data_IF_393094590857
#
_entry.id   IF_393094590857
#
_cell.length_a   1.000
_cell.length_b   1.000
_cell.length_c   1.000
_cell.angle_alpha   90.00
_cell.angle_beta   90.00
_cell.angle_gamma   90.00
#
_symmetry.space_group_name_H-M   'P 1'
#
loop_
_entity.id
_entity.type
_entity.pdbx_description
1 polymer ?
#
# COMPACT_ATOMS: atom_id res chain seq x y z
N UNK A 1 32.06 2.65 -50.62
CA UNK A 1 31.39 2.22 -49.15
C UNK A 1 29.78 2.41 -49.54
N UNK A 2 29.25 3.56 -49.95
CA UNK A 2 27.81 3.88 -50.25
C UNK A 2 27.53 3.55 -50.66
N UNK A 3 27.28 2.55 -51.76
CA UNK A 3 26.29 1.50 -52.43
C UNK A 3 26.11 0.40 -51.09
N UNK A 4 26.63 0.12 -50.18
CA UNK A 4 25.82 -0.93 -49.20
C UNK A 4 25.17 -0.56 -47.71
N UNK A 5 25.18 0.87 -47.66
CA UNK A 5 24.17 1.55 -47.04
C UNK A 5 22.62 1.43 -47.41
N UNK A 6 22.35 1.94 -48.74
CA UNK A 6 21.15 1.61 -49.48
C UNK A 6 20.58 0.26 -49.28
N UNK A 7 21.27 -0.53 -49.22
CA UNK A 7 20.54 -1.82 -49.12
C UNK A 7 20.41 -2.57 -47.64
N UNK A 8 20.90 -1.94 -46.72
CA UNK A 8 20.67 -1.91 -45.30
C UNK A 8 19.23 -1.25 -44.93
N UNK A 9 19.26 -0.08 -45.57
CA UNK A 9 17.93 0.65 -45.34
C UNK A 9 16.42 0.68 -45.82
N UNK A 10 16.54 -0.59 -47.53
CA UNK A 10 15.88 -1.47 -47.68
C UNK A 10 15.13 -2.24 -46.72
N UNK A 11 16.07 -3.05 -46.20
CA UNK A 11 15.84 -4.58 -45.48
C UNK A 11 15.12 -3.69 -44.00
N UNK A 12 15.35 -2.67 -43.52
CA UNK A 12 14.55 -2.15 -42.03
C UNK A 12 13.12 -1.59 -42.92
N UNK A 13 12.65 -1.41 -44.22
CA UNK A 13 11.70 -0.59 -44.40
C UNK A 13 10.79 -2.11 -44.68
N UNK A 14 11.29 -3.37 -44.29
CA UNK A 14 10.58 -4.63 -44.80
C UNK A 14 10.86 -5.14 -43.31
N UNK A 15 11.00 -4.79 -42.57
CA UNK A 15 10.09 -5.22 -40.99
C UNK A 15 8.76 -5.00 -41.32
N UNK A 16 8.16 -6.13 -41.00
CA UNK A 16 6.59 -6.32 -41.01
C UNK A 16 6.39 -5.86 -39.33
N UNK A 17 6.07 -4.33 -39.42
CA UNK A 17 5.13 -3.61 -38.91
C UNK A 17 4.72 -4.90 -37.38
N UNK A 18 4.86 -4.92 -36.27
CA UNK A 18 4.26 -5.67 -35.12
C UNK A 18 2.24 -5.24 -34.71
N UNK A 19 1.59 -4.89 -35.69
CA UNK A 19 0.68 -4.98 -35.95
C UNK A 19 -0.43 -5.97 -34.95
N UNK A 20 -0.57 -5.62 -33.59
CA UNK A 20 -1.54 -7.01 -32.98
C UNK A 20 -2.69 -7.22 -33.67
N UNK A 21 -2.47 -8.54 -34.61
CA UNK A 21 -3.37 -8.49 -35.37
C UNK A 21 -4.42 -9.45 -35.28
N UNK A 22 -5.29 -8.71 -34.97
CA UNK A 22 -7.11 -8.70 -34.66
C UNK A 22 -7.59 -8.22 -35.80
N UNK A 23 -7.56 -9.27 -36.91
CA UNK A 23 -8.42 -8.62 -38.08
C UNK A 23 -10.16 -8.56 -37.77
N UNK A 24 -10.76 -7.81 -37.89
CA UNK A 24 -11.81 -8.10 -37.65
C UNK A 24 -13.07 -8.06 -39.45
N UNK A 25 -13.39 -8.85 -39.11
CA UNK A 25 -14.39 -8.61 -40.33
C UNK A 25 -16.04 -9.30 -39.94
N UNK A 26 -17.17 -9.41 -40.91
CA UNK A 26 -18.63 -9.23 -40.90
C UNK A 26 -18.60 -10.87 -40.98
N UNK A 27 -19.31 -11.29 -40.48
CA UNK A 27 -19.76 -13.08 -40.43
C UNK A 27 -20.90 -13.01 -41.24
N UNK A 28 -21.23 -13.83 -41.96
CA UNK A 28 -22.56 -14.58 -42.45
C UNK A 28 -23.63 -15.36 -41.49
N UNK A 29 -24.90 -15.08 -41.72
CA UNK A 29 -25.91 -15.13 -40.79
C UNK A 29 -25.42 -16.59 -39.89
N UNK A 30 -25.25 -17.59 -40.92
CA UNK A 30 -25.31 -19.12 -40.38
C UNK A 30 -23.54 -19.03 -39.72
N UNK A 31 -22.64 -18.52 -39.79
CA UNK A 31 -21.27 -18.22 -39.00
C UNK A 31 -21.48 -17.28 -37.67
N UNK A 32 -22.20 -16.61 -37.67
CA UNK A 32 -22.70 -15.19 -36.83
C UNK A 32 -23.96 -16.22 -35.50
N UNK A 33 -24.82 -17.09 -36.32
CA UNK A 33 -25.67 -17.98 -35.38
C UNK A 33 -24.71 -18.75 -34.84
N UNK A 34 -23.54 -19.29 -35.22
CA UNK A 34 -23.19 -21.09 -34.92
C UNK A 34 -21.46 -20.48 -33.79
N UNK A 35 -21.26 -18.90 -33.99
CA UNK A 35 -19.64 -18.73 -33.44
C UNK A 35 -20.23 -18.33 -32.12
N UNK A 36 -19.06 -18.69 -30.75
CA UNK A 36 -19.23 -18.24 -29.71
C UNK A 36 -19.20 -17.05 -29.34
N UNK A 37 -19.43 -16.26 -27.95
CA UNK A 37 -18.56 -15.26 -28.22
C UNK A 37 -17.34 -15.11 -27.64
N UNK A 38 -16.79 -14.09 -27.57
CA UNK A 38 -15.13 -13.69 -27.14
C UNK A 38 -15.14 -13.74 -25.76
N UNK A 39 -14.46 -14.66 -25.17
CA UNK A 39 -13.70 -14.23 -23.72
C UNK A 39 -14.47 -13.30 -22.46
N UNK A 40 -15.14 -13.51 -22.06
CA UNK A 40 -15.54 -12.13 -21.40
C UNK A 40 -16.34 -11.02 -21.73
N UNK A 41 -17.33 -11.18 -22.98
CA UNK A 41 -17.91 -9.83 -24.00
C UNK A 41 -18.23 -9.10 -23.02
N UNK A 42 -19.20 -9.69 -21.88
CA UNK A 42 -20.20 -8.98 -21.28
C UNK A 42 -18.93 -8.43 -20.09
N UNK A 43 -18.20 -8.40 -20.07
CA UNK A 43 -17.47 -7.36 -18.52
C UNK A 43 -17.57 -5.83 -18.87
N UNK A 44 -17.86 -5.48 -20.08
CA UNK A 44 -17.94 -3.99 -21.09
C UNK A 44 -19.18 -4.06 -20.74
N UNK A 45 -20.08 -2.65 -19.54
CA UNK A 45 -21.34 -2.42 -19.54
C UNK A 45 -22.01 -3.40 -18.14
N UNK A 46 -21.49 -4.19 -17.92
CA UNK A 46 -21.58 -4.36 -15.99
C UNK A 46 -21.80 -3.31 -15.52
N UNK A 47 -22.03 -3.41 -14.32
CA UNK A 47 -22.46 -2.39 -13.45
C UNK A 47 -21.08 -1.95 -12.57
N UNK A 48 -20.71 -1.54 -11.53
CA UNK A 48 -19.25 -1.42 -11.03
C UNK A 48 -19.47 -0.31 -9.79
N UNK A 49 -19.39 -0.56 -8.68
CA UNK A 49 -19.18 0.09 -7.56
C UNK A 49 -17.59 0.59 -7.56
N UNK A 50 -17.38 1.91 -6.94
CA UNK A 50 -16.19 2.59 -6.93
C UNK A 50 -15.85 2.40 -5.68
N UNK A 51 -16.78 2.42 -4.42
CA UNK A 51 -17.04 2.37 -3.54
C UNK A 51 -16.34 1.42 -2.80
N UNK A 52 -16.75 -0.19 -3.09
CA UNK A 52 -16.35 -1.11 -2.72
C UNK A 52 -15.72 -1.65 -3.54
N UNK A 53 -15.23 -1.51 -4.75
CA UNK A 53 -14.41 -1.76 -5.95
C UNK A 53 -15.29 -2.97 -6.16
N UNK A 54 -16.43 -3.49 -6.39
CA UNK A 54 -17.07 -4.57 -6.59
C UNK A 54 -18.18 -4.48 -7.71
N UNK A 55 -17.98 -5.49 -9.02
CA UNK A 55 -18.99 -5.30 -9.84
C UNK A 55 -20.42 -6.06 -9.39
N UNK A 56 -21.74 -5.49 -9.86
CA UNK A 56 -23.10 -5.08 -9.68
C UNK A 56 -23.65 -6.89 -9.67
N UNK A 57 -23.19 -6.83 -10.79
CA UNK A 57 -23.89 -8.68 -11.94
C UNK A 57 -25.31 -7.60 -12.80
N UNK A 58 -25.76 -6.61 -12.47
CA UNK A 58 -26.47 -6.07 -13.04
C UNK A 58 -25.80 -4.93 -14.41
N UNK A 59 -26.22 -4.88 -15.71
CA UNK A 59 -25.80 -4.71 -16.98
C UNK A 59 -26.50 -3.15 -17.25
N UNK A 60 -26.15 -2.45 -17.34
CA UNK A 60 -26.28 -0.69 -17.70
C UNK A 60 -26.67 -0.40 -19.79
N UNK A 61 -25.98 -2.01 -20.03
CA UNK A 61 -25.46 -1.49 -21.42
C UNK A 61 -25.91 -3.05 -21.86
N UNK A 62 -26.32 -3.57 -23.04
CA UNK A 62 -26.72 -4.59 -23.73
C UNK A 62 -25.64 -5.02 -24.25
N UNK A 63 -24.80 -5.86 -23.74
CA UNK A 63 -23.76 -6.88 -24.35
C UNK A 63 -24.24 -8.22 -24.75
N UNK A 64 -25.71 -8.34 -25.11
CA UNK A 64 -26.23 -9.92 -25.62
C UNK A 64 -26.18 -10.35 -27.08
N UNK A 65 -26.82 -8.63 -27.65
CA UNK A 65 -27.47 -8.25 -28.85
C UNK A 65 -26.19 -8.10 -29.69
N UNK A 66 -25.59 -9.27 -30.72
CA UNK A 66 -24.76 -9.16 -31.85
C UNK A 66 -25.23 -8.65 -32.84
N UNK A 67 -26.40 -8.76 -33.40
CA UNK A 67 -27.21 -8.87 -34.45
C UNK A 67 -27.01 -7.04 -35.16
N UNK A 68 -26.00 -6.89 -36.41
CA UNK A 68 -25.98 -5.55 -37.20
C UNK A 68 -26.76 -5.74 -37.95
N UNK A 69 -27.75 -6.25 -38.25
CA UNK A 69 -28.99 -5.88 -39.24
C UNK A 69 -28.69 -7.44 -40.45
N UNK A 70 -30.00 -7.94 -40.87
CA UNK A 70 -29.73 -9.24 -41.58
C UNK A 70 -29.16 -10.52 -41.06
N UNK A 71 -28.90 -10.69 -39.88
CA UNK A 71 -29.06 -11.70 -39.03
C UNK A 71 -26.90 -11.98 -38.97
N UNK A 72 -26.15 -10.58 -39.78
CA UNK A 72 -24.94 -10.75 -39.48
C UNK A 72 -24.38 -10.03 -38.22
N UNK A 73 -23.18 -10.01 -38.03
CA UNK A 73 -22.12 -10.05 -36.87
C UNK A 73 -20.85 -9.53 -37.07
N UNK A 74 -20.17 -8.70 -36.22
CA UNK A 74 -18.82 -8.36 -35.85
C UNK A 74 -18.55 -9.41 -35.51
N UNK A 75 -17.18 -9.93 -36.25
CA UNK A 75 -16.62 -11.19 -35.79
C UNK A 75 -14.80 -10.88 -35.87
N UNK A 76 -13.94 -11.84 -35.03
CA UNK A 76 -12.56 -12.16 -35.18
C UNK A 76 -12.16 -13.26 -34.98
N UNK A 77 -10.77 -13.15 -35.01
CA UNK A 77 -10.56 -14.45 -35.05
C UNK A 77 -9.11 -14.77 -33.79
N UNK A 78 -9.20 -15.33 -32.83
CA UNK A 78 -8.89 -15.67 -31.39
C UNK A 78 -8.12 -16.31 -31.62
N UNK A 79 -6.17 -15.78 -31.42
CA UNK A 79 -5.07 -16.47 -32.26
C UNK A 79 -4.87 -17.47 -30.42
N UNK A 80 -5.12 -17.50 -29.37
CA UNK A 80 -4.91 -17.95 -28.09
C UNK A 80 -6.40 -18.94 -27.89
N UNK A 81 -7.65 -18.86 -28.87
CA UNK A 81 -8.05 -20.34 -28.71
C UNK A 81 -8.31 -20.90 -30.51
N UNK A 82 -7.22 -21.61 -30.93
CA UNK A 82 -7.33 -22.48 -32.04
C UNK A 82 -7.05 -21.56 -33.69
N UNK A 83 -7.06 -19.88 -33.35
CA UNK A 83 -7.70 -19.65 -34.18
C UNK A 83 -8.92 -19.70 -34.61
N UNK A 84 -9.97 -19.86 -33.79
CA UNK A 84 -11.64 -20.18 -34.36
C UNK A 84 -11.96 -18.19 -34.28
N UNK A 85 -13.09 -17.98 -34.93
CA UNK A 85 -13.87 -17.24 -35.45
C UNK A 85 -15.17 -16.94 -33.96
N UNK A 86 -14.82 -15.89 -33.35
CA UNK A 86 -15.38 -15.47 -33.00
C UNK A 86 -16.55 -14.46 -33.13
N UNK A 87 -17.35 -14.03 -32.24
CA UNK A 87 -18.38 -12.73 -32.19
C UNK A 87 -18.38 -12.14 -31.28
N UNK A 88 -18.22 -11.07 -31.20
CA UNK A 88 -18.78 -9.74 -30.29
C UNK A 88 -20.19 -9.31 -30.43
N UNK A 89 -20.55 -8.67 -29.08
CA UNK A 89 -21.61 -7.92 -29.40
C UNK A 89 -21.43 -6.16 -29.90
N UNK A 90 -23.12 -5.69 -30.27
CA UNK A 90 -23.16 -4.83 -31.39
C UNK A 90 -22.24 -3.40 -30.81
N UNK A 91 -22.41 -3.11 -29.16
CA UNK A 91 -21.82 -2.70 -28.37
C UNK A 91 -19.73 -2.53 -28.09
N UNK A 92 -19.64 -3.89 -28.41
CA UNK A 92 -18.23 -4.15 -28.04
C UNK A 92 -17.20 -3.77 -29.65
N UNK A 93 -16.09 -3.11 -29.76
CA UNK A 93 -15.13 -2.39 -30.48
C UNK A 93 -14.25 -2.80 -29.97
N UNK A 94 -13.23 -2.58 -31.14
CA UNK A 94 -11.66 -3.23 -30.92
C UNK A 94 -11.02 -3.76 -29.79
N UNK A 95 -11.58 -5.25 -30.19
CA UNK A 95 -11.25 -6.56 -29.17
C UNK A 95 -10.17 -6.74 -30.46
N UNK A 96 -9.15 -6.75 -29.08
CA UNK A 96 -7.68 -8.02 -29.99
C UNK A 96 -7.22 -8.70 -28.84
N UNK A 97 -6.07 -9.72 -29.09
CA UNK A 97 -5.36 -10.80 -28.48
C UNK A 97 -4.05 -9.66 -28.28
N UNK A 98 -3.75 -10.03 -27.01
CA UNK A 98 -2.44 -8.87 -26.35
C UNK A 98 -1.42 -9.73 -26.99
N UNK A 99 0.00 -8.89 -26.55
CA UNK A 99 1.44 -10.37 -26.48
C UNK A 99 1.31 -11.26 -25.36
N UNK A 100 2.17 -12.46 -25.47
CA UNK A 100 2.52 -12.80 -24.51
C UNK A 100 3.01 -12.83 -22.90
N UNK A 101 2.39 -13.06 -22.25
CA UNK A 101 2.59 -12.19 -21.14
C UNK A 101 4.23 -12.40 -20.11
N UNK A 102 4.70 -11.92 -19.99
CA UNK A 102 5.52 -11.48 -18.59
C UNK A 102 5.67 -11.67 -17.32
N UNK A 103 5.76 -13.15 -17.06
CA UNK A 103 5.58 -13.30 -15.44
C UNK A 103 6.74 -12.35 -14.84
N UNK A 104 6.21 -11.16 -14.60
CA UNK A 104 6.51 -9.80 -13.47
C UNK A 104 6.24 -9.64 -12.30
N UNK A 105 6.60 -10.08 -11.25
CA UNK A 105 6.21 -9.96 -9.71
C UNK A 105 6.42 -7.99 -9.49
N UNK A 106 5.28 -7.55 -9.29
CA UNK A 106 5.57 -6.15 -8.42
C UNK A 106 5.20 -6.70 -7.03
N UNK A 107 6.29 -5.59 -6.21
CA UNK A 107 6.19 -5.39 -4.65
C UNK A 107 6.54 -4.19 -4.52
N UNK A 108 5.07 -3.74 -3.58
CA UNK A 108 5.38 -2.56 -3.18
C UNK A 108 4.62 -2.80 -2.09
N UNK A 109 5.30 -1.62 -0.87
CA UNK A 109 5.16 -1.48 0.49
C UNK A 109 4.21 -0.28 1.02
N UNK A 110 3.99 -0.32 1.68
CA UNK A 110 2.71 0.83 2.03
C UNK A 110 2.86 0.96 3.98
N UNK A 111 2.95 2.24 4.19
CA UNK A 111 2.79 2.44 5.63
C UNK A 111 1.32 3.04 6.66
N UNK A 112 0.66 3.55 5.55
CA UNK A 112 -0.73 3.36 6.00
C UNK A 112 -1.68 2.43 5.12
N UNK A 113 -2.49 2.77 5.93
CA UNK A 113 -4.35 1.71 4.89
C UNK A 113 -4.53 2.66 3.53
N UNK A 114 -4.68 3.84 3.91
CA UNK A 114 -4.92 5.02 2.74
C UNK A 114 -4.12 5.04 1.72
N UNK A 115 -2.69 4.33 1.72
CA UNK A 115 -1.97 4.24 0.22
C UNK A 115 -1.98 3.51 -0.52
N UNK A 116 -2.48 2.33 0.18
CA UNK A 116 -2.62 1.01 -0.14
C UNK A 116 -3.96 0.81 -0.71
N UNK A 117 -5.23 1.30 -0.05
CA UNK A 117 -6.39 1.29 -0.79
C UNK A 117 -6.53 2.68 -2.04
N UNK A 118 -5.62 3.66 -2.19
CA UNK A 118 -5.65 4.75 -2.93
C UNK A 118 -4.79 4.27 -4.35
N UNK A 119 -3.62 3.29 -4.02
CA UNK A 119 -2.98 2.10 -5.42
C UNK A 119 -3.70 0.96 -5.16
N UNK A 120 -5.02 0.67 -4.45
CA UNK A 120 -5.97 -0.44 -5.20
C UNK A 120 -7.16 0.47 -5.80
N UNK A 121 -7.31 1.57 -5.97
CA UNK A 121 -8.82 2.81 -6.79
C UNK A 121 -7.35 2.74 -8.05
N UNK A 122 -5.75 2.59 -7.95
CA UNK A 122 -5.27 2.68 -9.11
C UNK A 122 -5.38 2.01 -10.03
N UNK A 123 -6.11 0.88 -10.08
CA UNK A 123 -6.69 0.38 -11.06
C UNK A 123 -7.39 0.11 -12.31
N UNK A 124 -8.60 1.54 -11.79
CA UNK A 124 -9.47 2.32 -12.68
C UNK A 124 -8.81 3.01 -13.37
N UNK A 125 -8.66 2.92 -14.69
CA UNK A 125 -7.49 3.28 -15.91
C UNK A 125 -8.24 4.51 -16.23
N UNK A 126 -9.40 5.36 -15.28
CA UNK A 126 -9.83 6.19 -16.42
C UNK A 126 -9.90 7.47 -14.85
N UNK A 127 -10.15 8.73 -15.03
CA UNK A 127 -10.70 9.48 -14.17
C UNK A 127 -12.19 9.42 -14.01
N UNK A 128 -12.82 8.58 -13.20
CA UNK A 128 -13.69 8.81 -12.65
C UNK A 128 -14.69 9.75 -12.13
N UNK A 129 -13.97 10.68 -11.29
CA UNK A 129 -14.92 11.69 -10.65
C UNK A 129 -15.30 12.58 -11.80
N UNK A 130 -15.09 12.45 -13.09
CA UNK A 130 -15.70 13.84 -13.93
C UNK A 130 -16.99 13.51 -14.17
N UNK A 131 -17.56 14.58 -14.23
CA UNK A 131 -18.88 14.99 -14.02
C UNK A 131 -19.49 14.62 -12.54
N UNK A 132 -19.07 14.18 -11.51
CA UNK A 132 -19.40 13.93 -10.19
C UNK A 132 -19.14 15.14 -9.29
N UNK A 133 -20.08 15.88 -8.56
CA UNK A 133 -19.97 16.70 -7.50
C UNK A 133 -19.52 16.61 -6.07
N UNK A 134 -18.19 15.73 -5.98
CA UNK A 134 -17.25 15.58 -5.74
C UNK A 134 -15.89 16.12 -4.80
N UNK A 135 -16.08 17.64 -5.42
CA UNK A 135 -14.70 18.39 -5.16
C UNK A 135 -14.57 19.16 -3.60
N UNK A 136 -15.75 19.28 -2.93
CA UNK A 136 -15.66 19.47 -0.87
C UNK A 136 -14.79 18.16 -0.52
N UNK A 137 -14.94 17.22 -0.72
CA UNK A 137 -14.71 15.97 -0.33
C UNK A 137 -12.79 15.29 -0.43
N UNK A 138 -12.28 16.08 -1.79
CA UNK A 138 -10.71 15.88 -1.97
C UNK A 138 -10.00 16.81 -0.87
N UNK A 139 -10.54 18.02 -0.15
CA UNK A 139 -9.97 18.94 0.62
C UNK A 139 -9.16 17.81 1.78
N UNK A 140 -10.03 16.72 2.35
CA UNK A 140 -9.74 16.41 3.83
C UNK A 140 -8.83 15.07 4.03
N UNK A 141 -8.23 14.69 2.58
CA UNK A 141 -7.62 13.11 2.56
C UNK A 141 -8.47 11.96 2.79
N UNK A 142 -9.86 12.02 2.05
CA UNK A 142 -10.62 11.16 2.04
C UNK A 142 -10.84 10.38 0.88
N UNK A 143 -10.07 9.36 0.60
CA UNK A 143 -10.19 8.29 -0.05
C UNK A 143 -11.18 7.95 -0.58
N UNK A 144 -12.54 8.28 -1.24
CA UNK A 144 -13.55 7.93 -1.92
C UNK A 144 -13.73 6.43 -2.00
N UNK A 145 -12.95 6.19 -3.41
CA UNK A 145 -12.81 5.04 -3.91
C UNK A 145 -12.17 4.08 -3.49
N UNK A 146 -12.91 2.69 -3.18
CA UNK A 146 -12.52 1.79 -2.36
C UNK A 146 -12.65 1.94 -0.75
N UNK A 147 -12.76 3.07 -0.83
CA UNK A 147 -13.26 3.09 0.76
C UNK A 147 -13.75 2.05 1.61
N UNK A 148 -14.63 1.28 1.28
CA UNK A 148 -15.39 0.18 1.58
C UNK A 148 -15.24 -1.36 1.11
N UNK A 149 -13.61 -1.57 0.72
CA UNK A 149 -13.28 -2.58 -0.67
C UNK A 149 -12.89 -3.39 0.31
N UNK A 150 -12.43 -4.22 0.07
CA UNK A 150 -12.26 -6.13 0.96
C UNK A 150 -10.22 -5.43 1.39
N UNK A 151 -9.98 -4.81 0.57
CA UNK A 151 -8.45 -4.67 1.25
C UNK A 151 -8.49 -3.39 1.79
N UNK A 152 -9.55 -2.16 1.53
CA UNK A 152 -9.41 -1.43 3.16
C UNK A 152 -10.36 -1.77 4.34
N UNK A 153 -11.10 -2.84 4.18
CA UNK A 153 -11.91 -3.31 5.36
C UNK A 153 -10.49 -4.49 5.93
N UNK A 154 -9.63 -5.45 5.62
CA UNK A 154 -8.26 -5.87 5.77
C UNK A 154 -7.54 -4.77 6.49
N UNK A 155 -6.87 -3.43 5.67
CA UNK A 155 -6.14 -2.71 6.15
C UNK A 155 -6.61 -2.09 7.50
N UNK A 156 -7.99 -1.80 7.44
CA UNK A 156 -8.59 -1.21 8.85
C UNK A 156 -8.56 -1.88 9.80
N UNK A 157 -9.16 -3.02 9.61
CA UNK A 157 -9.25 -3.80 10.59
C UNK A 157 -8.01 -4.14 11.29
N UNK A 158 -6.46 -4.46 10.47
CA UNK A 158 -5.47 -4.45 11.37
C UNK A 158 -4.84 -3.68 11.74
N UNK A 159 -5.23 -2.33 11.08
CA UNK A 159 -4.54 -0.85 12.08
C UNK A 159 -5.45 -0.38 13.15
N UNK A 160 -6.53 -1.10 13.56
CA UNK A 160 -7.10 -1.17 14.68
C UNK A 160 -6.69 -2.10 15.95
N UNK A 161 -6.41 -3.20 15.46
CA UNK A 161 -5.10 -3.63 15.97
C UNK A 161 -3.93 -3.84 16.92
N UNK A 162 -3.17 -2.84 15.83
CA UNK A 162 -1.97 -2.70 16.32
C UNK A 162 -1.01 -2.06 15.01
N UNK A 163 0.13 -1.12 14.84
CA UNK A 163 0.85 -0.54 13.79
C UNK A 163 1.33 -1.51 12.92
N UNK A 164 0.54 -1.47 12.12
CA UNK A 164 0.15 -2.42 10.86
C UNK A 164 1.35 -1.59 9.39
N UNK A 165 2.62 -2.34 8.62
CA UNK A 165 2.75 -2.04 7.25
C UNK A 165 2.09 -3.12 6.68
N UNK A 166 2.11 -2.73 5.31
CA UNK A 166 1.30 -3.68 4.13
C UNK A 166 2.10 -3.74 3.12
N UNK A 167 2.22 -4.81 2.55
CA UNK A 167 3.29 -4.98 1.43
C UNK A 167 2.18 -5.79 0.42
N UNK A 168 2.02 -5.03 -1.11
CA UNK A 168 1.28 -6.21 -2.17
C UNK A 168 2.26 -6.51 -2.93
N UNK A 169 1.77 -7.77 -3.10
CA UNK A 169 2.79 -8.68 -4.11
C UNK A 169 1.76 -8.84 -4.98
N UNK A 170 2.15 -8.38 -6.46
CA UNK A 170 0.92 -9.05 -7.27
C UNK A 170 1.89 -9.12 -9.03
N UNK A 171 1.41 -9.89 -9.36
CA UNK A 171 1.29 -10.48 -10.72
C UNK A 171 -0.19 -10.29 -11.89
N UNK A 172 0.18 -9.86 -13.11
CA UNK A 172 -0.84 -9.82 -13.59
C UNK A 172 -0.68 -9.69 -15.26
N UNK A 173 -1.24 -10.83 -15.76
CA UNK A 173 -1.43 -10.64 -17.49
C UNK A 173 -2.34 -10.46 -18.26
N UNK A 174 -2.65 -9.90 -18.50
CA UNK A 174 -3.68 -9.49 -19.74
C UNK A 174 -3.42 -10.26 -21.33
N UNK A 175 -4.39 -10.89 -21.71
CA UNK A 175 -4.63 -11.31 -22.78
C UNK A 175 -5.40 -11.17 -24.05
N UNK A 176 -6.61 -10.19 -23.60
CA UNK A 176 -6.91 -9.43 -24.42
C UNK A 176 -7.64 -8.29 -24.13
N UNK A 177 -7.72 -7.09 -24.88
CA UNK A 177 -8.25 -5.86 -24.88
C UNK A 177 -9.54 -5.77 -25.77
N UNK A 178 -10.71 -4.85 -25.08
CA UNK A 178 -11.71 -4.13 -25.96
C UNK A 178 -12.18 -2.78 -24.93
N UNK A 179 -12.91 -2.19 -25.96
CA UNK A 179 -13.91 -1.30 -25.57
C UNK A 179 -15.61 -1.19 -25.77
N UNK A 180 -16.30 -0.36 -25.25
CA UNK A 180 -17.46 -0.31 -25.86
C UNK A 180 -17.14 0.67 -26.93
N UNK A 181 -18.61 0.67 -27.96
CA UNK A 181 -18.74 2.14 -28.48
C UNK A 181 -18.96 3.00 -28.18
N UNK A 182 -19.26 4.55 -28.86
CA UNK A 182 -19.48 5.93 -27.99
C UNK A 182 -20.59 5.69 -27.40
N UNK A 183 -21.56 5.52 -28.10
CA UNK A 183 -22.89 5.61 -27.59
C UNK A 183 -23.59 4.06 -27.50
N UNK A 184 -23.41 3.49 -26.54
CA UNK A 184 -23.50 2.06 -26.51
C UNK A 184 -25.26 1.66 -26.18
N UNK A 185 -26.12 1.06 -26.75
CA UNK A 185 -26.91 0.40 -25.92
C UNK A 185 -27.75 0.22 -24.87
N UNK A 186 -28.51 0.93 -24.34
CA UNK A 186 -28.90 0.73 -22.77
C UNK A 186 -29.16 -0.87 -22.88
N UNK A 187 -29.11 -1.33 -21.51
CA UNK A 187 -29.93 -2.66 -21.51
C UNK A 187 -31.42 -2.43 -20.98
N UNK A 188 -32.33 -3.09 -21.57
CA UNK A 188 -33.73 -3.00 -21.39
C UNK A 188 -34.59 -2.88 -20.21
N UNK A 189 -33.66 -3.23 -18.97
CA UNK A 189 -34.05 -3.81 -17.54
C UNK A 189 -33.38 -2.21 -16.96
N UNK A 190 -32.17 -1.60 -17.61
CA UNK A 190 -31.89 -0.17 -16.89
C UNK A 190 -32.47 0.83 -17.58
N UNK A 191 -32.87 0.61 -19.08
CA UNK A 191 -33.64 1.79 -19.58
C UNK A 191 -35.13 1.42 -18.86
N UNK A 192 -35.58 0.78 -18.82
CA UNK A 192 -37.36 0.67 -18.47
C UNK A 192 -37.06 1.25 -16.42
N UNK A 193 -35.68 0.96 -15.59
CA UNK A 193 -35.47 1.18 -14.34
C UNK A 193 -34.95 3.11 -14.34
N UNK A 194 -34.54 3.19 -15.33
CA UNK A 194 -34.34 4.69 -15.16
C UNK A 194 -35.49 5.46 -15.91
N UNK A 195 -36.04 5.38 -16.75
CA UNK A 195 -37.36 5.87 -16.85
C UNK A 195 -38.62 5.70 -16.58
N UNK A 196 -38.36 5.07 -15.11
CA UNK A 196 -39.37 4.59 -13.98
C UNK A 196 -38.85 5.79 -12.76
N UNK A 197 -38.08 6.21 -12.80
CA UNK A 197 -37.80 7.31 -11.49
C UNK A 197 -38.39 8.88 -11.56
N UNK A 198 -39.55 8.98 -10.50
CA UNK A 198 -39.73 10.71 -10.73
C UNK A 198 -38.94 11.48 -10.22
N UNK A 199 -38.60 12.51 -10.95
CA UNK A 199 -38.00 13.74 -10.82
C UNK A 199 -37.36 13.50 -9.30
N UNK A 200 -36.04 14.04 -9.35
CA UNK A 200 -35.31 14.26 -8.11
C UNK A 200 -36.01 15.34 -7.24
N UNK A 201 -35.93 14.40 -5.60
CA UNK A 201 -35.85 15.19 -4.57
C UNK A 201 -36.17 14.52 -3.64
N UNK A 202 -35.84 15.04 -2.14
CA UNK A 202 -35.56 14.43 -1.00
C UNK A 202 -36.18 13.33 -0.66
N UNK A 203 -37.20 13.27 -1.08
CA UNK A 203 -38.58 12.40 -1.17
C UNK A 203 -38.21 10.83 -2.13
N UNK A 204 -37.85 11.42 -2.99
CA UNK A 204 -37.69 10.63 -4.58
C UNK A 204 -36.02 9.97 -4.39
N UNK A 205 -35.03 10.10 -3.31
CA UNK A 205 -33.80 10.15 -3.16
C UNK A 205 -33.65 8.44 -3.35
N UNK A 206 -34.64 7.70 -2.66
CA UNK A 206 -34.43 6.44 -1.92
C UNK A 206 -34.73 5.62 -3.61
N UNK A 207 -35.19 6.07 -4.92
CA UNK A 207 -35.52 5.07 -5.76
C UNK A 207 -34.07 5.58 -6.80
N UNK A 208 -33.47 6.38 -6.64
CA UNK A 208 -32.14 6.72 -7.30
C UNK A 208 -31.26 6.26 -6.50
N UNK A 209 -31.11 6.06 -5.23
CA UNK A 209 -30.57 5.08 -4.49
C UNK A 209 -30.73 3.62 -4.64
N UNK A 210 -31.57 2.85 -5.06
CA UNK A 210 -32.42 1.76 -5.21
C UNK A 210 -31.44 1.29 -6.67
N UNK A 211 -31.43 2.52 -7.63
CA UNK A 211 -31.09 2.64 -8.88
C UNK A 211 -29.39 2.22 -8.94
N UNK A 212 -28.75 2.71 -8.29
CA UNK A 212 -27.31 2.79 -7.68
C UNK A 212 -26.65 1.76 -7.15
N UNK A 213 -27.69 0.70 -5.97
CA UNK A 213 -27.61 -0.21 -5.27
C UNK A 213 -27.87 -1.20 -6.37
N UNK A 214 -28.20 -1.38 -7.58
CA UNK A 214 -29.19 -2.27 -8.54
C UNK A 214 -27.74 -2.76 -9.02
N UNK A 215 -27.22 -1.27 -10.32
CA UNK A 215 -26.52 -0.98 -11.31
C UNK A 215 -25.52 -0.41 -11.29
N UNK A 216 -25.16 -0.01 -9.93
CA UNK A 216 -23.64 0.29 -9.27
C UNK A 216 -23.52 2.17 -9.43
N UNK A 217 -22.44 2.66 -9.10
CA UNK A 217 -21.99 4.10 -9.27
C UNK A 217 -21.19 4.47 -10.87
N UNK A 218 -20.99 3.57 -11.25
CA UNK A 218 -20.36 3.51 -12.26
C UNK A 218 -20.96 2.15 -13.58
N UNK A 219 -20.45 2.16 -14.85
CA UNK A 219 -20.03 0.76 -15.81
C UNK A 219 -19.19 0.73 -15.99
N UNK A 220 -18.46 -0.44 -16.59
CA UNK A 220 -17.35 -0.72 -17.31
C UNK A 220 -17.47 -0.62 -18.80
N UNK A 221 -16.58 0.34 -19.24
CA UNK A 221 -16.75 1.32 -20.58
C UNK A 221 -15.08 0.34 -21.58
N UNK A 222 -14.09 -0.20 -20.87
CA UNK A 222 -12.76 -0.51 -21.54
C UNK A 222 -12.90 -1.04 -20.31
N UNK A 223 -12.09 -2.52 -21.49
CA UNK A 223 -11.72 -4.20 -20.86
C UNK A 223 -10.47 -4.36 -20.80
N UNK A 224 -9.12 -4.94 -19.91
CA UNK A 224 -8.42 -5.68 -19.90
C UNK A 224 -8.37 -7.00 -19.28
N UNK A 225 -8.66 -7.68 -20.27
CA UNK A 225 -9.42 -9.36 -19.36
C UNK A 225 -7.64 -10.15 -19.65
N UNK A 226 -7.48 -10.98 -18.69
CA UNK A 226 -6.47 -11.85 -18.26
C UNK A 226 -7.06 -12.16 -16.84
N UNK A 227 -5.63 -12.98 -16.75
CA UNK A 227 -5.61 -13.59 -14.81
C UNK A 227 -4.31 -12.53 -13.88
N UNK A 228 -4.83 -12.23 -13.11
CA UNK A 228 -3.38 -11.98 -11.89
C UNK A 228 -4.24 -12.94 -10.49
N UNK A 229 -3.07 -12.48 -9.97
CA UNK A 229 -2.97 -12.73 -8.47
C UNK A 229 -2.31 -11.75 -7.32
N UNK A 230 -3.25 -11.19 -6.45
CA UNK A 230 -2.58 -10.28 -5.83
C UNK A 230 -3.00 -10.77 -4.31
N UNK A 231 -1.92 -10.64 -3.60
CA UNK A 231 -1.36 -10.79 -1.86
C UNK A 231 -1.14 -9.56 -1.30
N UNK A 232 -1.83 -9.44 -0.16
CA UNK A 232 -1.45 -8.09 0.65
C UNK A 232 -0.83 -8.53 2.19
N UNK A 233 -0.17 -8.74 2.12
CA UNK A 233 0.62 -9.19 3.76
C UNK A 233 0.58 -7.84 4.37
N UNK A 234 0.20 -7.53 5.90
CA UNK A 234 -0.14 -7.13 6.75
C UNK A 234 1.39 -7.85 7.85
N UNK A 235 2.38 -6.41 8.14
CA UNK A 235 3.22 -6.98 8.82
C UNK A 235 2.97 -6.14 9.77
N UNK A 236 3.21 -6.51 11.59
CA UNK A 236 3.60 -5.34 12.62
C UNK A 236 4.72 -4.98 12.26
N UNK A 237 4.80 -3.60 12.46
CA UNK A 237 5.72 -2.70 11.73
C UNK A 237 6.86 -2.97 13.32
N UNK A 238 6.21 -2.56 14.74
CA UNK A 238 6.88 -2.37 15.78
C UNK A 238 7.71 -4.36 15.63
N UNK A 239 7.02 -5.44 15.79
CA UNK A 239 7.29 -6.68 15.82
C UNK A 239 8.75 -6.81 14.95
N UNK A 240 8.61 -6.69 13.53
CA UNK A 240 9.51 -7.26 12.32
C UNK A 240 10.61 -6.15 13.05
N UNK A 241 10.58 -4.69 13.53
CA UNK A 241 11.72 -3.84 13.81
C UNK A 241 12.12 -4.56 15.29
N UNK A 242 11.93 -5.22 16.09
CA UNK A 242 12.39 -5.80 16.93
C UNK A 242 12.85 -7.09 16.62
N UNK A 243 12.24 -7.70 15.55
CA UNK A 243 13.17 -9.26 15.11
C UNK A 243 14.50 -8.75 14.06
N UNK A 244 14.57 -7.96 13.91
CA UNK A 244 16.02 -7.42 13.47
C UNK A 244 15.69 -6.71 11.82
N UNK A 245 14.44 -6.52 11.60
CA UNK A 245 13.96 -6.45 9.57
C UNK A 245 14.28 -5.14 9.06
N UNK A 246 15.64 -4.59 9.63
CA UNK A 246 15.80 -3.46 8.88
C UNK A 246 17.20 -3.47 8.05
N UNK A 247 17.59 -1.92 7.31
CA UNK A 247 18.86 -1.68 6.35
C UNK A 247 19.82 -1.15 7.39
N UNK A 248 21.40 -0.94 6.91
CA UNK A 248 22.68 -1.03 7.48
C UNK A 248 23.25 0.49 7.44
N UNK A 249 23.95 0.78 8.17
CA UNK A 249 25.40 0.55 8.90
C UNK A 249 25.87 1.69 9.79
N UNK A 250 27.59 1.38 10.81
CA UNK A 250 28.53 0.88 10.72
C UNK A 250 29.11 1.65 11.81
N UNK A 251 30.75 1.43 12.06
CA UNK A 251 31.23 1.07 13.41
C UNK A 251 32.58 1.73 13.59
N UNK A 252 33.42 2.00 15.15
CA UNK A 252 35.25 1.65 15.28
C UNK A 252 35.25 3.11 15.81
N UNK A 253 36.86 3.44 16.71
CA UNK A 253 37.09 2.94 18.04
C UNK A 253 38.69 3.32 18.24
N UNK A 254 39.03 3.17 19.92
CA UNK A 254 40.53 2.67 20.11
C UNK A 254 41.85 3.85 20.04
N UNK A 255 42.75 3.82 21.51
CA UNK A 255 43.56 3.26 22.84
C UNK A 255 44.66 3.92 23.40
N UNK A 256 45.17 3.91 24.52
CA UNK A 256 46.87 3.95 25.05
C UNK A 256 46.77 5.03 26.21
N UNK A 257 47.13 4.86 27.52
CA UNK A 257 47.52 6.02 28.79
C UNK A 257 48.49 5.54 30.30
N UNK A 258 48.72 6.79 31.49
CA UNK A 258 48.64 6.61 32.35
C UNK A 258 47.40 7.70 33.16
N UNK A 259 46.33 7.43 33.71
CA UNK A 259 45.29 7.45 34.49
C UNK A 259 45.07 9.15 34.79
N UNK A 260 44.40 9.70 33.51
CA UNK A 260 43.13 10.60 33.59
C UNK A 260 42.36 10.09 33.46
N UNK A 261 40.81 10.09 34.64
CA UNK A 261 40.25 8.93 34.21
C UNK A 261 39.21 9.79 33.45
N UNK A 262 38.62 8.96 32.54
CA UNK A 262 37.27 9.20 31.77
C UNK A 262 36.25 7.67 31.87
N UNK A 263 35.21 7.81 31.81
CA UNK A 263 34.19 6.52 31.26
C UNK A 263 33.57 6.21 30.24
N UNK A 264 33.48 5.74 29.15
CA UNK A 264 32.62 5.45 28.10
C UNK A 264 31.85 4.77 28.14
N UNK A 265 30.26 5.09 28.42
CA UNK A 265 29.33 4.41 28.30
C UNK A 265 28.91 3.83 26.87
N UNK A 266 28.52 3.16 26.23
CA UNK A 266 27.95 2.38 25.34
C UNK A 266 26.80 1.21 24.60
N UNK A 267 25.86 2.01 24.30
CA UNK A 267 24.45 1.25 23.89
C UNK A 267 24.73 0.97 22.42
N UNK A 268 24.77 0.04 22.02
CA UNK A 268 24.76 -0.23 20.43
C UNK A 268 25.42 0.96 19.87
N UNK A 269 24.97 1.61 18.55
CA UNK A 269 25.80 2.84 18.09
C UNK A 269 25.93 4.24 18.48
N UNK A 270 25.33 4.43 19.59
CA UNK A 270 25.59 5.38 20.71
C UNK A 270 26.73 4.74 21.55
N UNK A 271 27.75 6.06 22.06
CA UNK A 271 28.65 6.36 22.96
C UNK A 271 28.70 7.49 23.57
N UNK A 272 28.74 7.51 24.99
CA UNK A 272 28.86 8.79 25.39
C UNK A 272 29.70 8.72 27.02
N UNK A 273 30.81 9.83 26.69
CA UNK A 273 31.82 9.91 27.03
C UNK A 273 31.81 10.61 28.90
N UNK A 274 32.16 10.18 30.18
CA UNK A 274 32.75 11.31 31.17
C UNK A 274 33.12 12.41 31.04
N UNK A 275 33.63 13.29 31.60
CA UNK A 275 34.69 14.66 31.88
C UNK A 275 35.68 13.98 32.76
N UNK A 276 36.99 14.05 31.56
CA UNK A 276 38.37 13.52 32.57
C UNK A 276 38.30 14.26 33.52
N UNK A 277 38.78 13.20 34.35
CA UNK A 277 39.22 13.87 36.03
C UNK A 277 41.02 13.19 36.32
N UNK A 278 41.89 14.11 35.74
CA UNK A 278 43.56 14.02 35.84
C UNK A 278 43.81 13.61 37.10
N UNK A 279 44.93 12.67 36.96
CA UNK A 279 45.56 12.12 38.21
C UNK A 279 44.97 11.97 39.09
N UNK A 280 44.20 11.04 39.60
CA UNK A 280 42.84 10.62 40.68
C UNK A 280 42.63 9.15 40.63
N UNK A 281 43.29 8.31 40.86
CA UNK A 281 42.70 6.90 40.73
C UNK A 281 41.53 6.36 41.59
N UNK A 282 41.16 7.48 42.05
CA UNK A 282 39.92 7.27 42.86
C UNK A 282 38.67 8.44 41.94
N UNK A 283 38.49 8.36 40.86
CA UNK A 283 37.66 9.35 40.28
C UNK A 283 36.14 9.14 40.69
N UNK A 284 34.70 10.15 40.29
CA UNK A 284 33.84 10.11 40.80
C UNK A 284 33.09 11.13 39.50
N UNK A 285 32.63 10.49 38.62
CA UNK A 285 31.79 11.19 37.80
C UNK A 285 30.60 11.79 38.40
N UNK A 286 30.26 12.75 38.30
CA UNK A 286 28.43 13.27 38.40
C UNK A 286 27.74 13.23 37.07
N UNK A 287 28.05 12.79 36.30
CA UNK A 287 27.53 12.45 35.08
C UNK A 287 26.36 11.94 34.86
N UNK A 288 25.10 12.22 34.55
CA UNK A 288 23.87 11.34 34.36
C UNK A 288 24.00 11.32 32.52
N UNK A 289 24.10 10.39 32.13
CA UNK A 289 23.64 10.29 30.11
C UNK A 289 22.07 9.77 29.92
N UNK A 290 21.77 10.33 29.18
CA UNK A 290 20.37 10.29 28.73
C UNK A 290 20.87 9.74 27.07
N UNK A 291 20.59 8.54 26.99
CA UNK A 291 20.51 7.64 25.75
C UNK A 291 19.09 7.56 24.84
N UNK A 292 18.19 8.06 25.75
CA UNK A 292 16.85 8.61 24.73
C UNK A 292 16.19 6.71 24.19
N UNK A 293 15.71 6.69 23.05
CA UNK A 293 15.31 5.58 22.94
C UNK A 293 16.03 4.65 22.51
N UNK A 294 16.74 3.24 22.98
CA UNK A 294 17.08 2.35 22.29
C UNK A 294 16.67 1.05 22.11
N UNK A 295 17.55 0.30 21.33
CA UNK A 295 16.68 -1.17 21.27
C UNK A 295 17.39 -1.99 22.20
N UNK A 296 16.76 -2.57 23.15
CA UNK A 296 17.29 -4.02 24.15
C UNK A 296 17.53 -5.09 22.87
N UNK A 297 18.20 -5.63 22.90
CA UNK A 297 18.67 -6.62 21.68
C UNK A 297 19.88 -7.74 22.29
N UNK A 298 20.22 -8.87 22.09
CA UNK A 298 20.56 -9.89 22.61
C UNK A 298 22.61 -9.47 21.69
N UNK A 299 22.80 -8.75 20.81
CA UNK A 299 23.72 -7.76 20.05
C UNK A 299 24.51 -7.05 20.95
N UNK A 300 23.38 -6.18 21.46
CA UNK A 300 23.55 -4.61 22.12
C UNK A 300 24.01 -4.93 23.62
N UNK A 301 25.22 -5.19 24.24
CA UNK A 301 25.59 -5.14 25.85
C UNK A 301 25.76 -3.60 26.18
N UNK A 302 24.89 -2.83 27.28
CA UNK A 302 25.77 -1.83 27.94
C UNK A 302 26.36 -1.97 28.40
N UNK A 303 27.75 -1.23 27.84
CA UNK A 303 29.80 -1.53 27.57
C UNK A 303 29.86 -0.18 28.39
N UNK A 304 30.50 -0.60 29.30
CA UNK A 304 31.70 0.45 30.05
C UNK A 304 32.94 0.31 29.78
N UNK A 305 33.66 1.28 28.94
CA UNK A 305 34.67 1.53 28.77
C UNK A 305 35.55 2.40 29.66
N UNK A 306 36.09 1.44 30.42
CA UNK A 306 36.93 3.07 31.41
C UNK A 306 38.17 3.20 30.70
N UNK A 307 38.44 4.40 30.89
CA UNK A 307 39.60 4.85 29.43
C UNK A 307 40.54 6.15 30.68
N UNK A 308 41.62 6.22 30.23
CA UNK A 308 42.83 6.93 30.91
C UNK A 308 43.66 7.97 29.49
N UNK A 309 43.45 9.29 29.95
CA UNK A 309 43.61 10.20 28.89
C UNK A 309 44.72 10.58 28.71
N UNK A 310 45.85 10.64 27.65
CA UNK A 310 47.41 11.19 28.25
C UNK A 310 47.46 12.60 27.41
N UNK A 311 48.12 13.00 27.59
CA UNK A 311 48.39 14.72 26.61
C UNK A 311 48.48 14.38 24.93
N UNK A 312 47.43 14.31 24.34
CA UNK A 312 47.31 14.90 23.41
C UNK A 312 47.03 13.52 22.11
N UNK A 313 47.52 12.32 22.26
CA UNK A 313 47.42 11.51 21.41
C UNK A 313 47.12 10.16 21.40
N UNK A 314 46.69 9.72 22.70
CA UNK A 314 46.48 8.43 22.88
C UNK A 314 45.75 8.09 24.37
N UNK A 315 44.83 7.59 24.32
CA UNK A 315 43.70 7.39 25.92
C UNK A 315 43.83 5.63 26.20
N UNK A 316 44.17 5.26 27.20
CA UNK A 316 44.48 3.42 27.57
C UNK A 316 42.74 3.01 28.34
N UNK A 317 42.44 1.82 27.33
CA UNK A 317 41.36 1.43 28.22
C UNK A 317 41.64 -0.18 29.56
N UNK A 318 41.83 0.75 30.88
CA UNK A 318 41.73 0.51 32.17
C UNK A 318 41.06 -0.94 31.82
N UNK A 319 40.31 -1.01 31.82
CA UNK A 319 39.12 -2.31 31.52
C UNK A 319 38.02 -1.96 30.49
N UNK A 320 37.04 -3.20 30.76
CA UNK A 320 36.01 -2.73 29.74
C UNK A 320 34.85 -4.37 30.05
N UNK A 321 33.78 -3.89 30.92
CA UNK A 321 32.45 -4.52 31.42
C UNK A 321 31.56 -4.54 30.15
N UNK A 322 30.52 -5.55 30.08
CA UNK A 322 29.53 -5.37 29.03
C UNK A 322 28.26 -6.37 29.88
N UNK A 323 27.23 -5.88 30.03
CA UNK A 323 26.09 -6.09 30.93
C UNK A 323 24.93 -6.02 29.78
N UNK A 324 23.79 -6.92 30.16
CA UNK A 324 23.00 -6.72 29.67
C UNK A 324 21.66 -5.51 30.50
N UNK A 325 20.74 -5.52 29.81
CA UNK A 325 19.70 -4.10 30.49
C UNK A 325 18.43 -4.72 30.46
N UNK A 326 18.87 -4.68 31.87
CA UNK A 326 16.95 -5.41 32.34
C UNK A 326 16.33 -4.07 32.94
N UNK A 327 14.98 -4.29 33.02
CA UNK A 327 13.68 -3.19 33.25
C UNK A 327 14.26 -2.73 34.56
N UNK A 328 13.73 -1.27 34.89
CA UNK A 328 13.61 -0.42 36.11
C UNK A 328 14.87 -0.66 36.32
N UNK A 329 15.10 -0.36 37.89
CA UNK A 329 16.19 0.48 38.48
C UNK A 329 17.72 -0.43 38.28
N UNK A 330 18.53 -0.38 38.12
CA UNK A 330 19.67 -1.30 38.45
C UNK A 330 21.02 -1.07 38.71
N UNK A 331 21.79 -1.30 39.61
CA UNK A 331 22.87 -0.97 40.14
C UNK A 331 23.91 -1.86 40.47
N UNK A 332 24.67 -1.96 39.87
CA UNK A 332 25.73 -3.20 39.96
C UNK A 332 27.53 -2.93 39.59
N UNK A 333 28.17 -3.59 39.52
CA UNK A 333 30.08 -3.17 39.45
C UNK A 333 30.48 -4.14 38.09
N UNK A 334 31.81 -3.42 38.05
CA UNK A 334 32.60 -3.94 36.56
C UNK A 334 33.82 -4.04 37.47
N UNK A 335 34.37 -4.59 37.94
CA UNK A 335 35.83 -5.75 37.90
C UNK A 335 36.88 -5.13 37.31
N UNK A 336 37.70 -4.60 37.01
CA UNK A 336 39.02 -4.01 36.14
C UNK A 336 39.99 -4.80 36.64
N UNK A 337 41.10 -4.68 35.83
CA UNK A 337 42.28 -5.24 36.55
C UNK A 337 43.02 -4.82 37.87
N UNK A 338 43.12 -3.50 37.29
CA UNK A 338 43.11 -2.48 38.51
C UNK A 338 41.97 -1.88 39.38
N UNK A 339 41.34 -2.34 40.33
CA UNK A 339 40.17 -1.26 40.82
C UNK A 339 38.40 -1.70 40.45
N UNK A 340 37.71 -1.47 41.04
CA UNK A 340 36.28 -1.62 40.80
C UNK A 340 35.62 -0.36 40.36
N UNK A 341 35.00 -0.41 39.07
CA UNK A 341 34.02 0.74 38.74
C UNK A 341 32.18 0.00 39.18
N UNK A 342 31.59 1.28 40.04
CA UNK A 342 30.29 1.25 40.07
C UNK A 342 29.08 1.57 39.85
N UNK A 343 28.69 1.28 38.94
CA UNK A 343 27.47 2.10 38.45
C UNK A 343 25.58 1.70 38.77
N UNK A 344 24.76 2.70 37.94
CA UNK A 344 23.82 2.38 38.17
C UNK A 344 22.68 3.30 37.19
N UNK A 345 21.72 1.87 36.46
CA UNK A 345 20.80 2.87 35.31
C UNK A 345 19.45 2.83 35.65
N UNK A 346 18.36 3.31 34.92
CA UNK A 346 17.36 2.78 35.06
C UNK A 346 17.14 2.65 33.62
N UNK A 347 15.94 1.71 33.26
CA UNK A 347 15.55 1.27 31.65
C UNK A 347 13.67 1.27 31.76
N UNK A 348 13.31 2.30 30.64
CA UNK A 348 11.53 2.07 31.22
C UNK A 348 11.12 1.28 29.24
N UNK A 349 10.41 0.84 29.74
CA UNK A 349 9.42 0.02 27.92
C UNK A 349 9.42 0.89 27.53
N UNK A 350 9.74 1.09 26.43
CA UNK A 350 8.17 2.20 25.31
C UNK A 350 6.83 1.57 25.55
N UNK A 351 6.19 2.15 25.11
CA UNK A 351 4.69 1.62 25.22
C UNK A 351 4.62 0.80 23.57
N UNK A 352 3.68 0.08 24.57
CA UNK A 352 3.51 -1.83 23.34
C UNK A 352 4.83 -2.42 23.67
N UNK A 353 5.78 -2.65 24.60
CA UNK A 353 6.58 -2.91 25.30
C UNK A 353 6.72 -3.86 27.08
N UNK A 354 6.34 -4.66 27.45
CA UNK A 354 6.69 -5.58 28.69
C UNK A 354 7.79 -6.65 28.89
N UNK A 355 7.82 -7.27 29.83
CA UNK A 355 9.00 -8.23 30.38
C UNK A 355 10.21 -7.60 30.90
N UNK A 356 11.08 -8.35 31.18
CA UNK A 356 12.11 -7.91 31.62
C UNK A 356 13.25 -7.41 31.21
N UNK A 357 13.17 -7.24 29.65
CA UNK A 357 14.05 -6.95 28.88
C UNK A 357 13.87 -6.07 27.94
N UNK A 358 12.09 -5.64 28.22
CA UNK A 358 11.64 -4.88 27.25
C UNK A 358 11.38 -5.95 25.72
N UNK A 359 11.30 -7.23 26.09
CA UNK A 359 11.23 -8.05 24.63
C UNK A 359 9.74 -8.10 24.59
N UNK A 360 8.80 -8.49 25.23
CA UNK A 360 7.28 -9.10 25.54
C UNK A 360 6.94 -8.16 24.69
N UNK A 361 5.83 -8.06 23.54
CA UNK A 361 5.00 -7.27 23.01
C UNK A 361 3.53 -7.43 23.39
N UNK A 362 3.11 -6.54 24.06
CA UNK A 362 1.70 -6.36 24.82
C UNK A 362 0.89 -5.16 23.51
N UNK A 363 -0.20 -5.63 22.84
CA UNK A 363 -0.92 -4.78 22.27
C UNK A 363 -1.41 -3.40 22.85
N UNK A 364 -0.95 -2.26 22.02
CA UNK A 364 -1.32 -0.82 22.12
C UNK A 364 -2.93 -0.77 20.98
N UNK A 365 -3.79 -0.92 21.61
CA UNK A 365 -4.81 -0.99 20.69
C UNK A 365 -5.58 0.22 20.92
N UNK A 366 -6.02 0.82 19.79
CA UNK A 366 -6.69 2.50 19.50
C UNK A 366 -7.85 2.37 21.01
N UNK A 367 -7.97 3.75 21.73
CA UNK A 367 -8.76 3.90 22.48
C UNK A 367 -9.95 3.49 22.37
N UNK A 368 -10.90 2.77 22.87
CA UNK A 368 -12.14 2.78 22.68
C UNK A 368 -13.52 3.71 22.29
N UNK A 369 -12.75 5.05 22.92
CA UNK A 369 -13.27 6.38 22.19
C UNK A 369 -12.77 6.91 21.02
N UNK A 370 -11.89 6.61 20.07
CA UNK A 370 -11.21 6.98 18.88
C UNK A 370 -11.37 5.97 18.28
N UNK A 371 -11.75 4.19 18.40
CA UNK A 371 -12.09 3.37 17.40
C UNK A 371 -13.37 3.76 16.99
N UNK A 372 -14.29 4.04 17.45
CA UNK A 372 -15.87 4.50 17.26
C UNK A 372 -15.75 6.02 15.99
N UNK A 373 -14.49 7.33 16.60
CA UNK A 373 -14.33 8.16 15.31
C UNK A 373 -13.89 8.10 14.07
N UNK A 374 -12.77 7.18 14.28
CA UNK A 374 -11.34 6.82 13.24
C UNK A 374 -11.80 5.32 12.65
N UNK A 375 -11.47 5.48 11.78
CA UNK A 375 -11.69 4.07 10.24
C UNK A 375 -10.15 3.62 10.72
N UNK A 376 -9.00 4.26 10.80
CA UNK A 376 -7.53 3.64 10.89
C UNK A 376 -7.09 4.43 11.89
N UNK A 377 -6.10 3.84 12.03
CA UNK A 377 -4.99 4.73 13.03
C UNK A 377 -4.37 6.11 12.91
N UNK A 378 -4.69 6.51 11.45
CA UNK A 378 -3.45 7.39 10.64
C UNK A 378 -4.31 8.49 9.86
N UNK A 379 -5.56 8.30 9.25
CA UNK A 379 -6.10 9.04 8.25
C UNK A 379 -7.53 8.93 8.56
N UNK A 380 -8.47 9.74 7.93
CA UNK A 380 -9.67 10.29 8.14
C UNK A 380 -10.53 9.58 6.91
N UNK A 381 -10.76 8.35 6.74
CA UNK A 381 -12.04 7.98 6.09
C UNK A 381 -13.17 8.12 6.82
N UNK A 382 -14.45 8.32 5.42
CA UNK A 382 -15.17 9.12 6.38
C UNK A 382 -16.26 8.15 6.47
N UNK A 383 -16.71 8.08 8.26
CA UNK A 383 -17.66 6.61 9.06
C UNK A 383 -18.79 7.07 8.51
N UNK A 384 -19.92 5.92 9.15
CA UNK A 384 -21.09 5.91 9.15
C UNK A 384 -21.74 7.69 9.86
N UNK A 385 -21.31 8.05 11.12
CA UNK A 385 -21.32 9.06 11.94
C UNK A 385 -20.37 10.36 11.75
N UNK A 386 -19.47 10.91 10.40
CA UNK A 386 -18.88 11.58 10.06
C UNK A 386 -19.91 12.95 9.37
N UNK A 387 -21.22 12.44 9.16
CA UNK A 387 -22.39 13.67 8.96
C UNK A 387 -22.81 13.72 10.11
N UNK A 388 -22.92 13.16 11.44
CA UNK A 388 -23.46 13.98 12.40
C UNK A 388 -22.17 14.93 13.05
N UNK A 389 -20.93 14.63 13.02
CA UNK A 389 -19.76 15.20 13.78
C UNK A 389 -20.14 16.86 12.54
N UNK A 390 -19.74 16.54 11.37
CA UNK A 390 -19.20 17.90 10.81
C UNK A 390 -20.71 18.58 10.81
N UNK A 391 -22.06 18.29 11.12
CA UNK A 391 -23.33 18.63 11.72
C UNK A 391 -22.87 19.37 12.75
N UNK A 392 -22.28 18.92 13.98
CA UNK A 392 -21.93 19.32 15.07
C UNK A 392 -21.26 20.70 15.25
N UNK A 393 -20.00 20.26 14.57
CA UNK A 393 -18.44 21.36 13.90
C UNK A 393 -19.40 22.53 13.48
N UNK A 394 -20.19 22.24 12.48
CA UNK A 394 -20.80 23.70 12.14
C UNK A 394 -22.19 24.75 12.84
N UNK A 395 -22.65 23.79 14.18
CA UNK A 395 -23.30 24.42 14.98
C UNK A 395 -22.50 25.06 15.52
N UNK A 396 -21.52 24.80 16.43
CA UNK A 396 -20.05 24.81 17.05
C UNK A 396 -19.14 25.54 16.56
N UNK A 397 -19.57 26.95 16.06
CA UNK A 397 -18.97 28.27 15.31
C UNK A 397 -17.38 28.03 15.66
N UNK A 398 -16.42 27.88 15.11
CA UNK A 398 -14.86 28.58 15.19
C UNK A 398 -13.77 27.36 15.60
N UNK A 399 -13.79 26.60 14.75
CA UNK A 399 -11.90 25.78 14.61
C UNK A 399 -11.81 26.27 13.41
N UNK A 400 -10.34 26.92 12.80
CA UNK A 400 -9.83 26.59 11.90
C UNK A 400 -8.74 25.56 11.93
N UNK A 401 -8.73 24.39 11.17
CA UNK A 401 -7.55 23.41 11.25
C UNK A 401 -6.62 23.47 9.99
N UNK A 402 -5.62 23.94 10.05
CA UNK A 402 -4.34 23.71 8.60
C UNK A 402 -3.95 22.70 8.29
#
# INVERSE_FOLDING_TARGET
MAKLWQLMLLWWAWSPLCLPSSVTFIGTPQECKNAPFVPGYNLGGEGFDIVTMERKGAYVIDTENWNLGNGTCRMYRNSYMNRENQKVPVAVVDWRTLPKCSLKVSSTAYDSVESLVRDSTSSVSNNWTVGLDISDFYSTNADLGGSHSRDATFGMQKSKQDRYSFFRHSVSCQFYSYRLTTNPPLSHEFESAANALPPYSLIAEVFYHNLIDTYGTHYITKVSLGGGIKAITSVRTCQATMNGLSNTEGLYGDEWSQTDGSVEVSYGDQSKRTKIISNNDNPKWPETFEFGPITINMKNRLTFSVYDEDTYWNSDMLGKCSFELHKGKVSDSCMLDHGTLFFSYVVECAPSLSGDQCQEYIPSPMSPSLAKVFYTRNGVLAGENWGQYVKSVRQSGGVQIL
#
